data_IF_473134383491
#
_entry.id   IF_473134383491
#
_cell.length_a   1.000
_cell.length_b   1.000
_cell.length_c   1.000
_cell.angle_alpha   90.00
_cell.angle_beta   90.00
_cell.angle_gamma   90.00
#
_symmetry.space_group_name_H-M   'P 1'
#
loop_
_entity.id
_entity.type
_entity.pdbx_description
1 polymer ?
#
# COMPACT_ATOMS: atom_id res chain seq x y z
N UNK A 1 -9.01 6.43 -10.22
CA UNK A 1 -9.46 6.03 -8.75
C UNK A 1 -9.88 4.88 -8.39
N UNK A 2 -10.85 4.60 -8.95
CA UNK A 2 -11.83 3.24 -8.70
C UNK A 2 -11.24 1.71 -9.13
N UNK A 3 -10.80 2.25 -10.69
CA UNK A 3 -10.13 1.25 -11.74
C UNK A 3 -8.70 0.83 -11.13
N UNK A 4 -7.86 2.00 -11.06
CA UNK A 4 -6.98 2.19 -10.55
C UNK A 4 -6.62 1.58 -8.89
N UNK A 5 -7.04 1.97 -7.73
CA UNK A 5 -6.80 1.04 -6.33
C UNK A 5 -7.47 -0.32 -6.85
N UNK A 6 -8.57 -0.43 -7.34
CA UNK A 6 -8.93 -2.12 -7.35
C UNK A 6 -7.35 -2.85 -7.91
N UNK A 7 -6.71 -2.33 -8.86
CA UNK A 7 -5.64 -2.95 -9.41
C UNK A 7 -4.27 -2.63 -8.38
N UNK A 8 -4.26 -1.77 -7.80
CA UNK A 8 -3.52 -1.66 -7.02
C UNK A 8 -3.09 -2.70 -5.52
N UNK A 9 -4.64 -2.50 -5.51
CA UNK A 9 -4.66 -3.72 -4.05
C UNK A 9 -5.18 -5.10 -4.22
N UNK A 10 -5.31 -5.45 -5.56
CA UNK A 10 -5.18 -6.93 -6.51
C UNK A 10 -3.49 -6.85 -6.38
N UNK A 11 -2.70 -6.33 -7.08
CA UNK A 11 -1.42 -6.73 -7.49
C UNK A 11 -0.55 -6.60 -6.63
N UNK A 12 -0.69 -6.01 -5.10
CA UNK A 12 -0.21 -5.45 -3.98
C UNK A 12 -0.23 -6.25 -2.72
N UNK A 13 -1.57 -6.52 -2.48
CA UNK A 13 -2.11 -7.36 -1.59
C UNK A 13 -2.23 -9.00 -2.00
N UNK A 14 -3.10 -8.99 -2.83
CA UNK A 14 -3.22 -10.35 -3.81
C UNK A 14 -2.42 -11.01 -4.31
N UNK A 15 -1.68 -9.98 -4.93
CA UNK A 15 -0.06 -10.81 -5.42
C UNK A 15 0.67 -10.13 -4.52
N UNK A 16 1.87 -9.78 -4.60
CA UNK A 16 2.80 -9.13 -3.76
C UNK A 16 2.63 -9.73 -2.38
N UNK A 17 2.13 -8.77 -1.72
CA UNK A 17 1.93 -9.17 -0.04
C UNK A 17 1.74 -10.85 0.00
N UNK A 18 0.89 -11.39 -0.50
CA UNK A 18 0.47 -12.76 -0.40
C UNK A 18 1.66 -13.63 -0.66
N UNK A 19 2.18 -13.49 -2.37
CA UNK A 19 3.83 -14.17 -2.45
C UNK A 19 4.90 -14.43 -1.13
N UNK A 20 4.79 -12.64 -0.80
CA UNK A 20 6.14 -12.92 0.17
C UNK A 20 5.61 -13.65 1.10
N UNK A 21 4.55 -13.62 1.89
CA UNK A 21 3.92 -14.25 2.98
C UNK A 21 4.05 -15.53 2.82
N UNK A 22 3.64 -15.93 1.86
CA UNK A 22 3.88 -17.84 1.56
C UNK A 22 4.91 -18.14 1.02
N UNK A 23 6.23 -17.06 0.49
CA UNK A 23 7.76 -17.91 0.39
C UNK A 23 8.21 -18.14 1.90
N UNK A 24 8.11 -16.93 2.58
CA UNK A 24 8.42 -16.63 3.96
C UNK A 24 8.43 -17.43 5.02
N UNK A 25 7.17 -18.34 4.67
CA UNK A 25 6.45 -19.31 5.43
C UNK A 25 6.97 -20.79 5.14
N UNK A 26 6.65 -20.87 3.96
CA UNK A 26 7.40 -22.13 3.39
C UNK A 26 8.94 -22.48 3.85
N UNK A 27 9.58 -21.40 3.39
CA UNK A 27 11.45 -21.54 3.75
C UNK A 27 11.41 -21.36 5.53
N UNK A 28 10.80 -20.24 6.01
CA UNK A 28 10.83 -20.31 7.43
C UNK A 28 10.70 -20.89 8.42
N UNK A 29 9.28 -21.16 7.85
CA UNK A 29 8.14 -22.09 8.99
C UNK A 29 7.60 -23.66 8.53
N UNK A 30 8.78 -24.17 7.91
CA UNK A 30 8.22 -25.34 6.91
C UNK A 30 7.53 -26.70 7.84
N UNK A 31 7.27 -26.48 9.21
CA UNK A 31 5.71 -27.37 9.80
C UNK A 31 4.91 -26.80 10.34
N UNK A 32 4.00 -25.35 10.48
CA UNK A 32 3.59 -25.01 10.41
C UNK A 32 2.33 -24.72 9.87
N UNK A 33 1.19 -25.01 10.34
CA UNK A 33 -0.13 -25.36 9.21
C UNK A 33 -1.14 -23.79 8.78
N UNK A 34 0.63 -22.49 9.53
CA UNK A 34 0.10 -21.28 9.06
C UNK A 34 0.68 -20.56 9.25
N UNK A 35 1.10 -19.21 8.90
CA UNK A 35 2.53 -18.40 8.73
C UNK A 35 1.68 -17.46 10.33
N UNK A 36 2.84 -17.36 11.09
CA UNK A 36 2.96 -16.28 12.29
C UNK A 36 2.73 -14.80 11.69
N UNK A 37 2.23 -13.85 12.31
CA UNK A 37 1.91 -12.75 12.70
C UNK A 37 2.68 -11.94 12.05
N UNK A 38 4.67 -12.74 12.50
CA UNK A 38 5.75 -11.79 12.08
C UNK A 38 6.06 -11.69 10.51
N UNK A 39 5.70 -12.83 10.18
CA UNK A 39 5.85 -13.34 8.33
C UNK A 39 4.89 -12.37 8.12
N UNK A 40 3.17 -12.08 7.75
CA UNK A 40 2.76 -11.41 7.30
C UNK A 40 2.91 -9.81 7.65
N UNK A 41 3.41 -9.56 8.85
CA UNK A 41 3.34 -8.05 9.21
C UNK A 41 4.93 -7.90 8.09
N UNK A 42 5.91 -8.98 8.51
CA UNK A 42 6.96 -8.63 7.19
C UNK A 42 6.84 -8.26 5.58
N UNK A 43 6.28 -8.93 5.19
CA UNK A 43 5.34 -9.17 4.04
C UNK A 43 4.52 -7.75 3.68
N UNK A 44 3.65 -7.82 4.75
CA UNK A 44 2.84 -6.18 4.66
C UNK A 44 3.73 -4.84 4.54
N UNK A 45 4.52 -4.68 5.25
CA UNK A 45 5.97 -3.79 5.26
C UNK A 45 6.62 -3.65 3.64
N UNK A 46 7.09 -4.83 3.62
CA UNK A 46 7.80 -5.03 2.63
C UNK A 46 6.96 -4.92 1.05
N UNK A 47 5.75 -5.01 1.03
CA UNK A 47 4.82 -4.54 -0.07
C UNK A 47 4.38 -3.49 0.26
N UNK A 48 4.51 -2.57 1.15
CA UNK A 48 4.15 -1.53 1.20
C UNK A 48 5.01 -0.44 0.81
N UNK A 49 6.44 -0.99 1.07
CA UNK A 49 7.72 -0.22 0.72
C UNK A 49 7.97 -0.33 -0.81
N UNK A 50 7.37 -1.30 -1.43
CA UNK A 50 7.22 -1.40 -3.07
C UNK A 50 6.28 -0.64 -3.54
N UNK A 51 5.14 -0.16 -2.69
CA UNK A 51 3.97 0.40 -3.12
C UNK A 51 4.43 2.07 -2.94
N UNK A 52 5.10 2.45 -2.03
CA UNK A 52 5.67 3.69 -2.22
C UNK A 52 6.53 4.00 -2.97
N UNK A 53 7.34 2.77 -2.98
CA UNK A 53 8.41 3.15 -4.47
C UNK A 53 7.63 3.03 -5.80
N UNK A 54 6.74 2.36 -6.15
CA UNK A 54 6.08 2.04 -6.80
C UNK A 54 5.45 3.31 -7.32
N UNK A 55 5.28 4.39 -6.62
CA UNK A 55 4.64 5.85 -7.13
C UNK A 55 5.66 6.86 -7.83
N UNK A 56 6.55 7.02 -7.73
CA UNK A 56 8.38 7.32 -7.94
C UNK A 56 7.77 7.83 -9.38
N UNK A 57 8.12 6.82 -10.30
CA UNK A 57 7.54 7.29 -11.64
C UNK A 57 6.51 7.84 -12.20
N UNK A 58 4.92 7.17 -11.30
CA UNK A 58 3.88 8.23 -11.94
C UNK A 58 3.93 9.55 -11.42
N UNK A 59 4.38 9.50 -10.27
CA UNK A 59 4.79 11.39 -9.80
C UNK A 59 5.29 11.82 -10.86
N UNK A 60 6.78 11.46 -11.11
CA UNK A 60 7.62 12.32 -11.88
C UNK A 60 6.85 12.30 -13.79
N UNK A 61 6.44 12.13 -14.11
CA UNK A 61 5.05 12.24 -15.17
C UNK A 61 4.42 13.35 -14.90
N UNK A 62 4.32 14.19 -13.71
CA UNK A 62 3.53 15.93 -13.84
C UNK A 62 4.51 16.48 -13.01
N UNK A 63 5.53 15.74 -11.99
CA UNK A 63 6.11 16.79 -10.98
C UNK A 63 7.65 16.67 -11.56
N UNK A 64 8.17 18.12 -11.37
CA UNK A 64 9.55 18.06 -11.31
C UNK A 64 9.96 17.40 -9.70
N UNK A 65 10.91 15.81 -10.18
CA UNK A 65 11.25 15.38 -8.54
C UNK A 65 12.14 15.98 -7.60
N UNK A 66 12.16 16.42 -6.43
CA UNK A 66 13.02 16.92 -5.57
C UNK A 66 13.36 16.25 -4.40
N UNK A 67 14.76 15.46 -4.07
CA UNK A 67 15.16 14.84 -3.31
C UNK A 67 13.72 14.56 -1.41
N UNK A 68 13.63 15.58 -1.42
CA UNK A 68 12.65 15.75 -0.16
C UNK A 68 11.10 15.52 -0.61
N UNK A 69 10.65 15.74 -1.93
CA UNK A 69 9.60 15.44 -2.44
C UNK A 69 9.31 13.79 -2.47
N UNK A 70 10.60 12.87 -2.86
CA UNK A 70 10.57 11.69 -3.30
C UNK A 70 10.51 11.06 -1.97
N UNK A 71 11.00 11.51 -0.71
CA UNK A 71 11.11 10.71 0.68
C UNK A 71 9.14 11.31 1.07
N UNK A 72 8.57 11.86 0.67
CA UNK A 72 6.93 12.69 1.15
C UNK A 72 6.24 11.44 0.49
N UNK A 73 7.05 11.76 -0.81
CA UNK A 73 6.09 10.38 -1.69
C UNK A 73 5.99 8.81 -1.31
N UNK A 74 7.51 8.20 -1.30
CA UNK A 74 7.67 7.46 -0.38
C UNK A 74 6.80 6.74 0.81
N UNK A 75 6.96 7.81 1.88
CA UNK A 75 6.70 7.92 3.29
C UNK A 75 5.15 7.84 3.16
N UNK A 76 4.29 8.95 2.52
CA UNK A 76 3.07 8.56 2.45
C UNK A 76 2.27 7.81 1.74
N UNK A 77 2.46 6.68 1.21
CA UNK A 77 2.16 5.91 -0.05
C UNK A 77 2.36 4.72 1.31
N UNK A 78 3.81 4.40 1.91
CA UNK A 78 3.85 3.20 2.22
C UNK A 78 3.47 3.35 3.53
N UNK A 79 3.24 4.16 4.53
CA UNK A 79 1.88 4.48 5.58
C UNK A 79 0.89 3.88 5.40
N UNK A 80 0.07 4.95 4.27
CA UNK A 80 -1.21 3.88 3.37
C UNK A 80 -1.09 2.42 2.53
N UNK A 81 -0.38 2.10 2.45
CA UNK A 81 -0.04 0.36 1.76
C UNK A 81 0.08 0.16 3.24
N UNK A 82 0.62 0.29 4.49
CA UNK A 82 0.87 -0.67 5.77
C UNK A 82 -0.59 -0.78 6.35
N UNK A 83 -1.42 -0.10 6.13
CA UNK A 83 -2.94 0.03 6.71
C UNK A 83 -3.98 -0.66 5.91
N UNK A 84 -3.96 -0.33 4.23
CA UNK A 84 -4.78 -1.19 3.85
C UNK A 84 -3.93 -2.74 3.40
N UNK A 85 -2.89 -3.01 4.25
CA UNK A 85 -2.18 -4.90 4.19
C UNK A 85 -2.59 -4.91 4.95
N UNK A 86 -3.25 -4.29 6.16
CA UNK A 86 -3.17 -4.73 7.66
C UNK A 86 -4.86 -4.79 7.36
N UNK A 87 -5.75 -4.19 6.71
CA UNK A 87 -6.96 -4.58 6.67
C UNK A 87 -7.14 -5.77 5.85
N UNK A 88 -6.64 -5.86 4.67
CA UNK A 88 -6.48 -7.18 3.81
C UNK A 88 -6.22 -8.08 4.75
N UNK A 89 -5.29 -8.33 5.55
CA UNK A 89 -4.96 -9.17 6.39
C UNK A 89 -5.92 -10.00 7.69
N UNK A 90 -6.52 -8.74 7.98
CA UNK A 90 -7.43 -8.86 8.75
C UNK A 90 -8.68 -8.79 8.75
N UNK A 91 -9.32 -8.31 7.76
CA UNK A 91 -10.56 -8.48 6.97
C UNK A 91 -10.78 -9.15 6.01
N UNK A 92 -10.56 -8.05 4.65
CA UNK A 92 -11.25 -8.62 3.63
C UNK A 92 -10.32 -8.20 2.38
N UNK A 93 -10.23 -8.46 0.85
CA UNK A 93 -9.27 -7.66 -0.16
C UNK A 93 -9.88 -6.30 -0.80
N UNK A 94 -11.56 -6.34 -0.15
CA UNK A 94 -12.40 -5.58 -1.00
C UNK A 94 -12.40 -4.63 0.64
N UNK A 95 -12.25 -4.58 1.42
CA UNK A 95 -11.90 -3.89 2.54
C UNK A 95 -10.76 -2.88 2.64
N UNK A 96 -9.64 -3.21 1.80
CA UNK A 96 -8.71 -2.67 1.75
C UNK A 96 -9.24 -1.98 0.28
N UNK A 97 -9.58 -2.14 -0.97
CA UNK A 97 -10.01 -1.45 -1.91
C UNK A 97 -10.77 -0.15 -1.47
N UNK A 98 -11.73 -0.60 -0.25
CA UNK A 98 -12.35 0.31 0.10
C UNK A 98 -11.59 1.80 0.97
N UNK A 99 -10.99 1.13 1.78
CA UNK A 99 -9.88 1.88 2.74
C UNK A 99 -8.72 2.96 1.46
N UNK A 100 -8.35 1.89 0.69
CA UNK A 100 -7.80 2.93 -0.45
C UNK A 100 -8.57 3.86 -1.17
N UNK A 101 -9.67 3.29 -1.67
CA UNK A 101 -10.52 4.50 -2.22
C UNK A 101 -11.22 5.84 -1.66
N UNK A 102 -11.06 5.57 -0.31
CA UNK A 102 -11.40 6.62 0.85
C UNK A 102 -10.34 7.72 1.07
N UNK A 103 -9.32 6.53 1.11
CA UNK A 103 -7.95 7.85 1.08
C UNK A 103 -7.94 8.85 0.00
N UNK A 104 -8.27 8.29 -1.40
CA UNK A 104 -8.09 9.17 -2.24
C UNK A 104 -9.28 10.39 -2.07
N UNK A 105 -10.63 9.99 -1.41
CA UNK A 105 -11.29 10.80 -1.30
C UNK A 105 -11.10 11.79 -0.26
N UNK A 106 -10.15 11.63 0.77
CA UNK A 106 -10.05 12.18 2.16
C UNK A 106 -8.86 13.08 1.47
N UNK A 107 -7.80 12.97 0.20
CA UNK A 107 -7.03 13.53 -0.41
C UNK A 107 -7.53 14.57 -1.04
N UNK A 108 -8.28 14.48 -1.73
CA UNK A 108 -8.96 15.38 -2.52
C UNK A 108 -9.63 16.26 -1.89
N UNK A 109 -10.28 16.03 -0.40
CA UNK A 109 -11.38 17.15 -0.40
C UNK A 109 -10.38 18.15 0.52
N UNK A 110 -9.37 17.14 1.31
CA UNK A 110 -8.47 18.32 1.92
C UNK A 110 -7.39 19.22 1.26
N UNK A 111 -7.08 19.01 -0.14
CA UNK A 111 -6.65 19.85 -0.85
C UNK A 111 -7.79 20.90 -1.58
N UNK A 112 -9.00 20.61 -1.70
CA UNK A 112 -10.11 21.60 -2.18
C UNK A 112 -10.14 22.54 -0.76
N UNK A 113 -10.25 22.00 0.25
CA UNK A 113 -10.28 22.69 1.65
C UNK A 113 -9.11 23.91 1.66
N UNK A 114 -7.85 22.96 1.60
CA UNK A 114 -7.06 24.34 1.31
C UNK A 114 -6.45 25.08 -0.03
N UNK A 115 -7.08 24.78 -0.94
CA UNK A 115 -7.76 26.09 -2.07
C UNK A 115 -8.33 27.02 -1.43
N UNK A 116 -9.20 26.41 -1.19
CA UNK A 116 -10.56 28.06 -0.94
C UNK A 116 -10.21 28.38 0.53
N UNK A 117 -9.34 27.97 1.12
CA UNK A 117 -8.42 28.76 2.89
C UNK A 117 -7.50 29.69 2.45
N UNK A 118 -6.89 29.77 1.25
CA UNK A 118 -5.81 30.35 0.48
C UNK A 118 -6.06 31.73 0.04
#
# INVERSE_FOLDING_TARGET
MLYGGITEELLLRWGLMSALAWLMWRVLQKKRNQPRPAIVWTANIASAGLFGVGHIPAAAAFLTLSAPLIVQIVLVNALAGIVFGWLFWRRSLEAAMVAHAMAHVVFIAGTFLGIIQG
#
